data_IF_931521841083
#
_entry.id   IF_931521841083
#
_cell.length_a   1.000
_cell.length_b   1.000
_cell.length_c   1.000
_cell.angle_alpha   90.00
_cell.angle_beta   90.00
_cell.angle_gamma   90.00
#
_symmetry.space_group_name_H-M   'P 1'
#
loop_
_entity.id
_entity.type
_entity.pdbx_description
1 polymer ?
#
# COMPACT_ATOMS: atom_id res chain seq x y z
N UNK A 1 -52.68 -18.38 18.22
CA UNK A 1 -52.50 -18.37 16.92
C UNK A 1 -51.49 -16.61 16.47
N UNK A 2 -51.52 -15.93 17.21
CA UNK A 2 -51.26 -14.38 17.34
C UNK A 2 -49.74 -14.02 18.29
N UNK A 3 -49.61 -14.68 19.39
CA UNK A 3 -48.16 -14.08 19.97
C UNK A 3 -47.02 -15.11 19.28
N UNK A 4 -47.21 -15.80 18.43
CA UNK A 4 -45.88 -16.82 18.01
C UNK A 4 -45.36 -15.46 16.69
N UNK A 5 -46.18 -14.47 15.97
CA UNK A 5 -46.10 -13.76 15.14
C UNK A 5 -45.17 -12.89 15.80
N UNK A 6 -45.65 -12.06 16.41
CA UNK A 6 -45.01 -11.20 17.30
C UNK A 6 -43.75 -11.60 17.94
N UNK A 7 -43.52 -12.59 18.09
CA UNK A 7 -42.06 -12.89 19.17
C UNK A 7 -40.79 -13.24 18.30
N UNK A 8 -41.30 -13.89 16.61
CA UNK A 8 -40.70 -13.82 15.42
C UNK A 8 -39.71 -12.35 14.68
N UNK A 9 -40.75 -11.72 14.88
CA UNK A 9 -40.50 -10.32 14.34
C UNK A 9 -40.00 -9.63 14.95
N UNK A 10 -39.94 -9.69 16.28
CA UNK A 10 -38.94 -8.83 17.71
C UNK A 10 -37.43 -9.78 17.62
N UNK A 11 -37.49 -11.28 17.24
CA UNK A 11 -36.44 -11.21 17.64
C UNK A 11 -35.90 -11.16 15.72
N UNK A 12 -36.40 -10.94 14.44
CA UNK A 12 -35.35 -10.15 13.57
C UNK A 12 -35.17 -8.80 13.26
N UNK A 13 -35.96 -7.85 14.51
CA UNK A 13 -35.20 -6.68 14.53
C UNK A 13 -34.34 -6.45 15.87
N UNK A 14 -33.83 -7.30 16.19
CA UNK A 14 -32.40 -7.93 16.89
C UNK A 14 -31.13 -8.01 15.45
N UNK A 15 -31.62 -8.77 14.65
CA UNK A 15 -30.13 -9.51 14.27
C UNK A 15 -30.33 -8.48 13.22
N UNK A 16 -30.52 -7.28 12.99
CA UNK A 16 -29.92 -6.16 12.06
C UNK A 16 -29.41 -5.39 12.82
N UNK A 17 -28.80 -5.64 13.64
CA UNK A 17 -27.39 -4.93 13.77
C UNK A 17 -26.46 -5.02 12.52
N UNK A 18 -26.90 -4.01 11.95
CA UNK A 18 -26.07 -3.10 11.02
C UNK A 18 -24.69 -3.59 11.18
N UNK A 19 -23.98 -4.74 9.77
CA UNK A 19 -22.39 -4.53 10.17
C UNK A 19 -22.41 -3.02 9.93
N UNK A 20 -22.93 -1.82 10.33
CA UNK A 20 -22.45 -0.58 9.98
C UNK A 20 -20.84 -1.02 10.44
N UNK A 21 -20.12 -0.57 9.30
CA UNK A 21 -18.73 -0.12 9.66
C UNK A 21 -18.58 1.05 10.01
N UNK A 22 -18.33 1.24 11.83
CA UNK A 22 -18.22 2.05 12.03
C UNK A 22 -16.64 3.34 11.22
N UNK A 23 -17.27 4.38 10.58
CA UNK A 23 -17.24 5.59 10.16
C UNK A 23 -15.93 5.79 10.75
N UNK A 24 -14.48 5.40 10.47
CA UNK A 24 -13.33 5.57 12.08
C UNK A 24 -12.69 6.52 10.49
N UNK A 25 -13.26 8.42 11.33
CA UNK A 25 -12.59 9.37 10.33
C UNK A 25 -11.44 9.46 11.03
N UNK A 26 -10.23 9.55 10.47
CA UNK A 26 -8.66 9.47 10.78
C UNK A 26 -7.99 10.69 10.99
N UNK A 27 -8.89 11.95 10.62
CA UNK A 27 -8.76 13.33 11.06
C UNK A 27 -9.08 13.97 12.40
N UNK A 28 -10.14 12.74 13.14
CA UNK A 28 -10.59 13.52 14.37
C UNK A 28 -9.82 13.22 15.47
N UNK A 29 -9.16 12.42 15.84
CA UNK A 29 -8.12 12.16 16.99
C UNK A 29 -6.76 11.73 16.75
N UNK A 30 -6.08 11.75 17.88
CA UNK A 30 -4.26 11.59 17.71
C UNK A 30 -4.85 10.05 18.16
N UNK A 31 -5.01 9.52 18.99
CA UNK A 31 -4.87 8.05 18.86
C UNK A 31 -5.47 7.33 17.49
N UNK A 32 -6.29 7.70 17.09
CA UNK A 32 -6.68 6.70 15.92
C UNK A 32 -5.23 7.52 14.64
N UNK A 33 -4.83 8.39 14.95
CA UNK A 33 -3.34 9.11 14.26
C UNK A 33 -2.04 8.12 14.48
N UNK A 34 -2.05 8.21 15.78
CA UNK A 34 -0.79 6.69 16.90
C UNK A 34 -1.29 5.45 16.08
N UNK A 35 -2.62 5.07 16.06
CA UNK A 35 -2.44 3.88 15.81
C UNK A 35 -2.30 3.34 14.11
N UNK A 36 -2.60 4.82 13.28
CA UNK A 36 -2.17 4.37 11.68
C UNK A 36 -0.63 4.51 11.71
N UNK A 37 0.14 5.24 12.63
CA UNK A 37 1.57 4.79 12.65
C UNK A 37 1.77 3.52 12.95
N UNK A 38 0.93 2.93 13.84
CA UNK A 38 1.89 1.53 13.82
C UNK A 38 1.41 0.69 12.53
N UNK A 39 0.05 1.04 12.19
CA UNK A 39 -0.34 0.22 10.84
C UNK A 39 0.70 0.50 9.75
N UNK A 40 1.03 2.18 9.30
CA UNK A 40 2.44 1.84 8.61
C UNK A 40 3.44 1.51 8.32
N UNK A 41 4.22 1.39 9.82
CA UNK A 41 5.30 0.80 10.25
C UNK A 41 5.20 -0.67 9.75
N UNK A 42 3.83 -2.21 10.05
CA UNK A 42 3.53 -2.55 9.28
C UNK A 42 3.52 -2.94 7.67
N UNK A 43 2.62 -1.79 7.02
CA UNK A 43 2.79 -2.23 5.30
C UNK A 43 4.41 -1.92 5.33
N UNK A 44 5.26 -1.01 5.84
CA UNK A 44 7.25 -0.70 5.54
C UNK A 44 7.55 -2.56 5.81
N UNK A 45 6.95 -3.07 6.57
CA UNK A 45 7.47 -4.51 7.37
C UNK A 45 7.23 -5.58 5.77
N UNK A 46 5.98 -5.72 5.17
CA UNK A 46 5.97 -6.20 4.55
C UNK A 46 5.93 -5.79 2.95
N UNK A 47 6.48 -4.61 3.03
CA UNK A 47 7.03 -4.66 1.19
C UNK A 47 8.29 -4.66 1.64
N UNK A 48 9.02 -4.34 2.45
CA UNK A 48 10.51 -4.73 2.90
C UNK A 48 10.69 -6.48 2.84
N UNK A 49 9.95 -6.89 3.14
CA UNK A 49 10.34 -8.96 2.99
C UNK A 49 9.46 -8.88 1.40
N UNK A 50 8.93 -8.22 0.79
CA UNK A 50 8.20 -8.21 -0.44
C UNK A 50 9.60 -7.52 -1.48
N UNK A 51 10.20 -6.60 -1.48
CA UNK A 51 11.48 -6.45 -1.75
C UNK A 51 12.63 -8.04 -1.72
N UNK A 52 12.91 -8.34 -0.39
CA UNK A 52 13.80 -9.50 -0.09
C UNK A 52 13.43 -10.88 -1.03
N UNK A 53 12.69 -10.73 -1.25
CA UNK A 53 12.03 -12.44 -2.12
C UNK A 53 12.11 -11.84 -3.25
N UNK A 54 11.70 -10.71 -4.17
CA UNK A 54 11.93 -10.83 -5.60
C UNK A 54 13.36 -10.47 -5.44
N UNK A 55 14.28 -10.33 -4.75
CA UNK A 55 15.80 -10.30 -4.42
C UNK A 55 15.97 -11.60 -4.92
N UNK A 56 15.62 -12.82 -4.08
CA UNK A 56 15.34 -13.87 -4.16
C UNK A 56 15.55 -14.72 -5.34
N UNK A 57 14.25 -14.22 -5.69
CA UNK A 57 13.65 -14.85 -6.87
C UNK A 57 14.75 -14.73 -8.35
N UNK A 58 14.81 -13.37 -8.09
CA UNK A 58 16.10 -12.69 -9.43
C UNK A 58 17.14 -12.97 -9.35
N UNK A 59 17.59 -13.31 -7.86
CA UNK A 59 18.87 -14.26 -7.82
C UNK A 59 18.97 -14.96 -8.34
N UNK A 60 18.33 -16.38 -8.48
CA UNK A 60 18.13 -17.31 -8.66
C UNK A 60 17.51 -17.65 -10.06
N UNK A 61 16.95 -16.74 -10.53
CA UNK A 61 17.03 -16.39 -11.94
C UNK A 61 17.91 -16.40 -12.72
N UNK A 62 19.23 -15.19 -12.28
CA UNK A 62 20.07 -14.60 -12.87
C UNK A 62 21.41 -15.98 -12.78
N UNK A 63 21.50 -16.64 -11.63
CA UNK A 63 22.11 -17.76 -10.97
C UNK A 63 22.03 -19.14 -12.16
N UNK A 64 20.63 -19.18 -12.42
CA UNK A 64 20.53 -20.27 -13.87
C UNK A 64 21.09 -19.51 -14.87
N UNK A 65 20.43 -18.19 -15.40
CA UNK A 65 20.92 -17.60 -16.68
C UNK A 65 22.22 -17.74 -17.24
N UNK A 66 23.33 -17.36 -16.09
CA UNK A 66 24.56 -17.06 -16.36
C UNK A 66 25.75 -18.19 -16.23
N UNK A 67 24.92 -19.11 -15.89
CA UNK A 67 25.18 -20.79 -15.28
C UNK A 67 25.88 -21.42 -16.91
N UNK A 68 27.13 -20.65 -17.60
CA UNK A 68 27.27 -21.24 -18.36
C UNK A 68 27.48 -22.60 -18.67
N UNK A 69 27.34 -22.69 -19.70
CA UNK A 69 26.95 -24.61 -20.45
C UNK A 69 28.58 -24.71 -21.68
N UNK A 70 29.00 -25.69 -21.83
CA UNK A 70 29.68 -25.98 -22.24
C UNK A 70 29.56 -26.02 -23.94
N UNK A 71 28.01 -26.28 -23.77
CA UNK A 71 27.11 -25.72 -25.49
C UNK A 71 26.61 -24.28 -25.20
N UNK A 72 26.98 -23.53 -24.95
CA UNK A 72 26.91 -21.95 -25.07
C UNK A 72 27.22 -21.44 -26.40
N UNK A 73 28.44 -21.94 -26.64
CA UNK A 73 29.29 -21.30 -27.94
C UNK A 73 28.92 -21.83 -29.03
N UNK A 74 27.81 -23.09 -29.36
CA UNK A 74 27.60 -24.16 -30.15
C UNK A 74 26.49 -22.99 -31.09
N UNK A 75 27.03 -22.58 -32.55
CA UNK A 75 26.38 -21.98 -33.12
C UNK A 75 25.52 -22.88 -34.34
N UNK A 76 26.42 -23.84 -34.50
CA UNK A 76 26.03 -24.81 -36.14
C UNK A 76 24.99 -25.80 -35.21
N UNK A 77 24.26 -26.05 -36.29
CA UNK A 77 23.44 -27.45 -36.26
C UNK A 77 24.48 -28.93 -36.31
N UNK A 78 25.51 -29.08 -36.55
CA UNK A 78 26.29 -29.97 -36.94
C UNK A 78 27.46 -30.38 -35.64
N UNK A 79 27.57 -28.97 -35.02
CA UNK A 79 27.85 -29.27 -33.91
C UNK A 79 27.39 -29.41 -32.22
N UNK A 80 26.19 -28.61 -32.82
CA UNK A 80 25.42 -29.67 -31.53
C UNK A 80 25.04 -31.21 -31.46
N UNK A 81 24.95 -31.10 -32.68
CA UNK A 81 24.47 -32.87 -32.90
C UNK A 81 25.40 -33.66 -32.53
N UNK A 82 27.15 -33.32 -33.12
CA UNK A 82 27.57 -33.76 -32.67
C UNK A 82 28.47 -33.80 -30.95
N UNK A 83 28.09 -33.03 -30.31
CA UNK A 83 28.13 -32.70 -28.81
C UNK A 83 26.94 -33.67 -28.49
N UNK A 84 25.72 -33.80 -28.32
CA UNK A 84 24.76 -34.76 -28.41
C UNK A 84 24.59 -35.97 -28.48
N UNK A 85 25.85 -36.63 -29.28
CA UNK A 85 25.79 -37.91 -29.31
C UNK A 85 26.60 -38.43 -28.62
N UNK A 86 27.66 -37.67 -27.62
CA UNK A 86 27.58 -38.24 -26.56
C UNK A 86 26.50 -38.27 -24.77
N UNK A 87 26.00 -39.73 -24.40
CA UNK A 87 25.05 -39.72 -23.81
C UNK A 87 25.22 -38.70 -22.57
N UNK A 88 26.47 -39.05 -21.71
CA UNK A 88 26.31 -37.91 -20.90
C UNK A 88 26.06 -36.49 -21.15
N UNK A 89 26.80 -35.85 -22.28
CA UNK A 89 26.04 -34.22 -22.25
C UNK A 89 24.52 -34.27 -22.41
N UNK A 90 23.51 -35.45 -23.24
CA UNK A 90 22.27 -35.60 -23.64
C UNK A 90 22.09 -35.35 -22.05
N UNK A 91 22.30 -36.13 -20.90
CA UNK A 91 21.74 -36.06 -20.04
C UNK A 91 21.91 -35.37 -18.97
N UNK A 92 23.03 -34.46 -19.06
CA UNK A 92 23.26 -33.08 -18.34
C UNK A 92 22.28 -32.04 -18.67
N UNK A 93 21.76 -31.70 -20.25
CA UNK A 93 20.98 -31.06 -20.68
C UNK A 93 19.61 -31.68 -19.86
N UNK A 94 19.47 -32.36 -20.26
CA UNK A 94 18.15 -32.69 -19.47
C UNK A 94 18.16 -32.92 -18.07
N UNK A 95 18.90 -32.98 -17.53
CA UNK A 95 19.00 -33.07 -15.66
C UNK A 95 19.05 -31.23 -15.65
N UNK A 96 19.53 -30.64 -16.86
CA UNK A 96 19.49 -29.04 -15.96
C UNK A 96 18.18 -28.59 -16.43
N UNK A 97 17.39 -29.08 -17.63
CA UNK A 97 16.31 -28.31 -17.92
C UNK A 97 14.95 -29.12 -17.33
N UNK A 98 14.91 -29.72 -16.65
CA UNK A 98 14.10 -30.28 -15.56
C UNK A 98 14.65 -30.40 -13.96
N UNK A 99 15.08 -30.80 -13.57
CA UNK A 99 15.76 -30.63 -12.00
C UNK A 99 16.34 -29.46 -11.66
N UNK A 100 17.17 -28.64 -12.61
CA UNK A 100 17.79 -27.31 -12.53
C UNK A 100 16.44 -26.41 -12.44
N UNK A 101 15.96 -26.11 -13.34
CA UNK A 101 14.81 -25.31 -14.07
C UNK A 101 13.46 -25.64 -13.27
N UNK A 102 13.15 -26.68 -12.40
CA UNK A 102 12.43 -27.07 -11.66
C UNK A 102 12.79 -26.07 -10.34
N UNK A 103 13.75 -25.67 -9.84
CA UNK A 103 14.29 -25.23 -8.53
C UNK A 103 13.51 -23.99 -9.27
N UNK A 104 13.84 -23.22 -10.04
CA UNK A 104 13.79 -21.70 -10.63
C UNK A 104 12.66 -21.44 -10.23
N UNK A 105 11.42 -22.37 -11.02
CA UNK A 105 10.07 -22.81 -10.87
C UNK A 105 9.42 -22.55 -10.39
N UNK A 106 10.01 -23.04 -9.23
CA UNK A 106 8.73 -23.34 -7.40
C UNK A 106 9.02 -22.16 -6.76
N UNK A 107 10.49 -21.52 -7.58
CA UNK A 107 10.44 -19.69 -6.67
C UNK A 107 10.16 -19.29 -7.06
N UNK A 108 9.76 -18.70 -8.09
CA UNK A 108 8.60 -18.37 -9.02
C UNK A 108 7.42 -18.25 -8.72
N UNK A 109 7.07 -19.70 -8.26
CA UNK A 109 5.33 -19.91 -7.93
C UNK A 109 5.46 -19.44 -6.62
N UNK A 110 6.13 -19.78 -5.49
CA UNK A 110 6.42 -19.50 -4.18
C UNK A 110 6.23 -17.77 -4.30
N UNK A 111 6.92 -16.95 -4.98
CA UNK A 111 6.59 -15.83 -5.08
C UNK A 111 5.41 -14.97 -5.47
N UNK A 112 4.69 -15.74 -6.67
CA UNK A 112 3.33 -15.27 -7.02
C UNK A 112 2.43 -15.91 -5.59
N UNK A 113 2.52 -16.56 -5.10
CA UNK A 113 2.01 -16.78 -3.55
C UNK A 113 1.92 -15.98 -2.68
N UNK A 114 2.56 -15.09 -2.50
CA UNK A 114 2.92 -13.90 -1.74
C UNK A 114 2.84 -12.44 -2.23
N UNK A 115 1.78 -12.18 -2.27
CA UNK A 115 1.36 -10.76 -2.64
C UNK A 115 1.09 -10.09 -1.72
N UNK A 116 1.84 -9.09 -1.44
CA UNK A 116 1.78 -7.89 -0.32
C UNK A 116 0.82 -6.93 -0.47
N UNK A 117 0.07 -7.02 -1.47
CA UNK A 117 -1.32 -5.95 -2.00
C UNK A 117 -2.21 -6.52 -1.40
N UNK A 118 -2.30 -8.12 -1.30
CA UNK A 118 -3.62 -8.55 -0.69
C UNK A 118 -3.51 -7.99 0.69
N UNK A 119 -2.28 -8.31 1.70
CA UNK A 119 -2.75 -7.57 3.11
C UNK A 119 -2.99 -6.20 3.28
N UNK A 120 -2.63 -5.22 2.17
CA UNK A 120 -2.75 -3.86 2.19
C UNK A 120 -4.29 -3.42 1.59
N UNK A 121 -5.18 -3.97 0.69
CA UNK A 121 -6.58 -4.43 0.24
C UNK A 121 -7.42 -4.60 1.90
N UNK A 122 -6.83 -5.57 1.70
CA UNK A 122 -7.40 -6.31 3.27
C UNK A 122 -7.51 -5.39 4.57
N UNK A 123 -6.43 -4.73 5.09
CA UNK A 123 -6.11 -3.47 5.67
C UNK A 123 -7.26 -2.29 5.15
N UNK A 124 -7.06 -1.94 4.35
CA UNK A 124 -7.69 -0.54 3.70
C UNK A 124 -9.65 -1.09 4.08
N UNK A 125 -9.88 -2.51 3.40
CA UNK A 125 -11.42 -2.94 3.60
C UNK A 125 -11.75 -3.10 5.17
N UNK A 126 -10.39 -2.90 6.11
CA UNK A 126 -11.05 -3.02 7.87
C UNK A 126 -10.86 -1.97 8.16
N UNK A 127 -10.58 -0.42 7.57
CA UNK A 127 -10.32 0.43 8.60
C UNK A 127 -9.13 0.93 8.59
N UNK A 128 -8.48 -0.24 8.65
CA UNK A 128 -6.78 0.72 9.14
C UNK A 128 -5.89 1.31 8.66
N UNK A 129 -6.54 1.64 7.53
CA UNK A 129 -5.67 2.73 6.51
C UNK A 129 -6.81 3.83 6.13
N UNK A 130 -6.52 5.00 6.04
CA UNK A 130 -7.25 5.65 5.22
C UNK A 130 -7.78 5.63 3.89
N UNK A 131 -8.88 6.29 3.45
CA UNK A 131 -9.25 6.53 2.06
C UNK A 131 -9.14 7.58 1.30
N UNK A 132 -9.70 7.88 0.17
CA UNK A 132 -9.42 9.75 -0.40
C UNK A 132 -10.61 10.44 0.88
N UNK A 133 -11.65 9.80 1.11
CA UNK A 133 -12.58 10.85 1.72
C UNK A 133 -12.01 11.24 2.85
N UNK A 134 -10.99 10.01 3.60
CA UNK A 134 -10.54 10.96 4.94
C UNK A 134 -9.51 12.50 4.48
N UNK A 135 -8.78 11.75 3.36
CA UNK A 135 -8.09 13.13 3.36
C UNK A 135 -8.63 14.38 2.86
N UNK A 136 -10.04 14.17 1.99
CA UNK A 136 -10.65 15.67 2.11
C UNK A 136 -11.36 16.44 3.16
N UNK A 137 -11.35 15.05 3.84
CA UNK A 137 -11.98 15.41 5.67
C UNK A 137 -10.89 16.48 6.19
N UNK A 138 -9.36 16.24 6.28
CA UNK A 138 -8.46 16.63 6.95
C UNK A 138 -8.11 17.65 6.06
N UNK A 139 -8.53 18.04 4.74
CA UNK A 139 -8.37 19.49 4.17
C UNK A 139 -9.48 20.35 4.83
N UNK A 140 -10.71 20.10 4.63
CA UNK A 140 -11.46 20.70 5.08
C UNK A 140 -11.50 21.16 5.94
N UNK A 141 -11.17 20.31 7.56
CA UNK A 141 -10.71 20.41 8.43
C UNK A 141 -9.53 21.76 8.53
N UNK A 142 -8.70 21.82 8.11
CA UNK A 142 -7.19 22.55 7.57
C UNK A 142 -7.68 23.51 7.47
N UNK A 143 -8.64 23.74 6.44
CA UNK A 143 -9.14 24.92 5.12
C UNK A 143 -10.21 25.80 6.82
N UNK A 144 -10.95 25.03 7.45
CA UNK A 144 -11.90 25.12 8.42
C UNK A 144 -10.63 26.22 9.64
N UNK A 145 -9.64 25.50 10.16
CA UNK A 145 -8.89 26.24 11.17
C UNK A 145 -8.33 27.30 10.87
N UNK A 146 -8.12 27.58 9.52
CA UNK A 146 -7.11 28.57 8.62
C UNK A 146 -8.48 29.70 8.53
N UNK A 147 -9.71 29.51 8.45
CA UNK A 147 -10.68 30.29 8.62
C UNK A 147 -10.88 30.91 10.15
N UNK A 148 -11.45 29.96 11.10
CA UNK A 148 -11.73 30.50 12.27
C UNK A 148 -10.73 30.93 13.05
N UNK A 149 -9.46 30.60 12.85
CA UNK A 149 -8.40 31.15 13.73
C UNK A 149 -7.64 32.23 12.72
N UNK A 150 -7.98 32.55 11.56
CA UNK A 150 -7.22 33.26 10.58
C UNK A 150 -5.78 33.19 10.73
N UNK A 151 -5.36 31.99 10.53
CA UNK A 151 -3.94 31.67 10.81
C UNK A 151 -3.49 32.13 9.19
N UNK A 152 -2.15 32.51 9.22
CA UNK A 152 -1.09 32.89 8.08
C UNK A 152 -0.96 31.71 6.82
N UNK A 153 -1.48 31.56 6.10
CA UNK A 153 -1.25 30.67 4.78
C UNK A 153 -0.24 30.37 4.34
N UNK A 154 0.81 31.38 4.46
CA UNK A 154 2.34 31.78 4.26
C UNK A 154 2.90 30.90 5.94
N UNK A 155 3.03 30.86 6.48
CA UNK A 155 3.60 30.06 7.84
C UNK A 155 3.19 28.42 7.64
N UNK A 156 1.88 28.30 7.19
CA UNK A 156 1.10 26.89 7.52
C UNK A 156 1.54 26.02 6.04
N UNK A 157 2.04 26.55 4.77
CA UNK A 157 2.59 26.23 4.01
C UNK A 157 3.87 25.30 4.15
N UNK A 158 4.91 26.61 4.84
CA UNK A 158 6.11 26.30 5.38
C UNK A 158 6.09 25.11 6.84
N UNK A 159 4.79 24.65 7.47
CA UNK A 159 4.72 23.50 8.17
C UNK A 159 4.04 24.23 9.90
N UNK A 160 4.21 25.98 9.56
CA UNK A 160 4.22 26.09 11.08
C UNK A 160 2.38 27.57 11.13
N UNK A 161 1.77 27.05 12.35
CA UNK A 161 0.79 27.50 12.69
C UNK A 161 0.76 28.60 13.21
N UNK A 162 0.70 30.13 12.81
CA UNK A 162 0.65 31.40 13.50
C UNK A 162 -0.18 32.06 13.19
N UNK A 163 -0.95 32.43 14.22
CA UNK A 163 -2.40 33.15 14.58
C UNK A 163 -1.78 34.55 14.74
N UNK A 164 -2.31 35.32 14.13
CA UNK A 164 -2.13 37.01 14.72
C UNK A 164 -2.96 37.49 15.41
N UNK A 165 -3.79 36.50 16.78
CA UNK A 165 -5.29 37.15 17.66
C UNK A 165 -5.47 36.01 18.45
N UNK A 166 -5.09 36.38 19.56
CA UNK A 166 -5.25 37.79 20.31
C UNK A 166 -3.60 37.71 21.03
N UNK A 167 -2.74 36.84 21.15
CA UNK A 167 -1.69 36.42 20.74
C UNK A 167 -0.62 35.84 20.17
N UNK A 168 -0.14 36.42 19.01
CA UNK A 168 0.93 36.33 18.09
C UNK A 168 1.66 35.35 17.99
N UNK A 169 1.34 34.12 18.21
CA UNK A 169 1.73 32.51 18.37
C UNK A 169 2.23 31.59 17.25
N UNK A 170 3.53 32.00 17.33
CA UNK A 170 3.98 30.06 16.57
C UNK A 170 4.22 29.20 17.18
N UNK A 171 3.75 28.18 16.14
CA UNK A 171 3.50 26.80 16.55
C UNK A 171 4.31 25.97 15.21
N UNK A 172 6.02 25.61 15.88
CA UNK A 172 6.57 25.19 14.61
C UNK A 172 6.11 23.97 14.44
N UNK A 173 5.58 23.79 13.34
CA UNK A 173 5.72 21.85 12.74
C UNK A 173 6.89 21.67 11.94
N UNK A 174 7.07 20.25 11.51
CA UNK A 174 8.34 19.61 11.10
C UNK A 174 8.15 19.19 9.55
N UNK A 175 7.27 19.79 9.06
CA UNK A 175 6.76 19.36 7.39
C UNK A 175 6.26 20.24 6.21
N UNK A 176 6.80 21.04 5.35
CA UNK A 176 5.93 21.81 4.61
C UNK A 176 4.89 21.12 4.41
N UNK A 177 4.22 21.88 3.26
CA UNK A 177 3.19 21.62 2.20
C UNK A 177 3.63 21.96 0.92
N UNK A 178 3.85 20.85 -0.26
CA UNK A 178 4.10 21.00 -1.25
C UNK A 178 3.10 21.45 -2.26
N UNK A 179 3.78 22.01 -3.38
CA UNK A 179 2.47 22.39 -4.37
C UNK A 179 1.31 21.95 -4.36
N UNK A 180 1.60 20.92 -4.60
CA UNK A 180 0.24 19.77 -4.54
C UNK A 180 -0.49 19.54 -3.42
N UNK A 181 -0.04 19.92 -2.35
CA UNK A 181 -0.57 19.77 -1.46
C UNK A 181 -1.23 21.30 -1.18
N UNK A 182 -0.82 22.36 -1.59
CA UNK A 182 -1.85 23.56 -1.53
C UNK A 182 -3.40 23.18 -2.80
N UNK A 183 -2.89 22.98 -3.66
CA UNK A 183 -3.73 22.68 -4.93
C UNK A 183 -4.65 22.09 -4.33
N UNK A 184 -4.77 20.95 -3.52
CA UNK A 184 -5.84 19.56 -3.10
C UNK A 184 -6.38 20.67 -1.71
N UNK A 185 -6.19 21.54 -1.10
CA UNK A 185 -6.84 22.34 0.01
C UNK A 185 -7.14 23.70 -0.78
N UNK A 186 -6.55 24.29 -1.44
CA UNK A 186 -7.79 25.01 -1.91
C UNK A 186 -8.81 24.58 -2.91
N UNK A 187 -8.86 23.95 -3.46
CA UNK A 187 -9.90 23.20 -4.59
C UNK A 187 -11.18 22.75 -2.78
N UNK A 188 -10.72 22.32 -1.97
CA UNK A 188 -11.70 22.04 -0.82
C UNK A 188 -12.05 23.56 -0.35
N UNK A 189 -11.46 24.30 -0.27
CA UNK A 189 -12.03 25.67 0.14
C UNK A 189 -13.01 26.68 -0.82
N UNK A 190 -12.59 26.34 -2.43
CA UNK A 190 -13.37 26.31 -3.29
C UNK A 190 -14.85 25.81 -3.30
N UNK A 191 -14.55 24.96 -3.08
CA UNK A 191 -15.88 24.04 -2.79
C UNK A 191 -16.72 24.21 -2.03
N UNK A 192 -16.35 24.72 -0.86
CA UNK A 192 -16.84 25.61 0.77
C UNK A 192 -17.32 26.81 0.49
N UNK A 193 -16.50 27.45 -0.45
CA UNK A 193 -17.39 28.85 -1.21
C UNK A 193 -16.56 29.84 -0.30
N UNK A 194 -15.20 29.31 0.39
CA UNK A 194 -14.21 30.24 0.55
C UNK A 194 -13.14 30.29 -0.50
N UNK A 195 -13.53 31.51 -1.08
CA UNK A 195 -12.80 32.43 -2.61
C UNK A 195 -11.45 33.64 -1.55
N UNK A 196 -11.96 33.59 -0.46
CA UNK A 196 -10.56 34.53 0.04
C UNK A 196 -9.91 33.73 0.83
N UNK A 197 -9.83 32.72 1.07
CA UNK A 197 -8.55 31.92 1.28
C UNK A 197 -7.80 30.93 0.75
#
# INVERSE_FOLDING_TARGET
MTHFWSSVVLLCCLVTHSIGQKNKDFYTTASTLSDLIHVEKQVKIDLLRYVERLRFVQGSILNFVQDRQPYDDLTSLSAISDYLKHPVHAFQLIKRMTAGLKTVEAEIKRMLKFDPLINIKAMRKQRLLPWDDDFQGLATSLVTLQDIYSLDFHELTKGHLHTEIPLSRTIPGRLPLNARDCLNISQVAQRQGMYEL
#
